data_IF_085680011087
#
_entry.id   IF_085680011087
#
_cell.length_a   1.000
_cell.length_b   1.000
_cell.length_c   1.000
_cell.angle_alpha   90.00
_cell.angle_beta   90.00
_cell.angle_gamma   90.00
#
_symmetry.space_group_name_H-M   'P 1'
#
loop_
_entity.id
_entity.type
_entity.pdbx_description
1 polymer ?
#
# COMPACT_ATOMS: atom_id res chain seq x y z
N UNK A 1 -30.17 -36.38 -7.29
CA UNK A 1 -31.11 -34.73 -7.20
C UNK A 1 -29.83 -33.60 -7.33
N UNK A 2 -29.14 -33.06 -8.31
CA UNK A 2 -28.35 -32.18 -7.64
C UNK A 2 -28.84 -30.80 -8.25
N UNK A 3 -28.34 -30.47 -7.54
CA UNK A 3 -28.86 -28.62 -7.18
C UNK A 3 -27.68 -27.85 -7.81
N UNK A 4 -28.17 -26.75 -9.18
CA UNK A 4 -27.06 -26.57 -9.30
C UNK A 4 -26.07 -25.44 -8.92
N UNK A 5 -24.94 -25.19 -8.88
CA UNK A 5 -23.93 -24.43 -8.27
C UNK A 5 -24.39 -23.16 -8.58
N UNK A 6 -24.60 -22.50 -7.93
CA UNK A 6 -25.25 -20.88 -7.91
C UNK A 6 -23.94 -19.86 -8.56
N UNK A 7 -24.32 -19.46 -9.57
CA UNK A 7 -22.86 -17.82 -9.96
C UNK A 7 -22.00 -17.52 -8.88
N UNK A 8 -21.25 -17.95 -9.02
CA UNK A 8 -20.27 -16.55 -7.95
C UNK A 8 -20.83 -15.17 -8.14
N UNK A 9 -20.88 -14.37 -7.68
CA UNK A 9 -20.94 -12.82 -7.87
C UNK A 9 -19.41 -12.77 -8.40
N UNK A 10 -19.40 -11.71 -9.46
CA UNK A 10 -18.17 -11.01 -10.13
C UNK A 10 -17.52 -10.24 -8.86
N UNK A 11 -15.92 -10.62 -8.54
CA UNK A 11 -15.47 -9.46 -8.16
C UNK A 11 -15.52 -8.12 -8.50
N UNK A 12 -16.41 -7.41 -7.87
CA UNK A 12 -16.96 -5.98 -8.35
C UNK A 12 -15.09 -5.21 -8.45
N UNK A 13 -14.99 -4.55 -9.18
CA UNK A 13 -13.58 -3.69 -9.09
C UNK A 13 -14.27 -2.60 -8.86
N UNK A 14 -13.20 -2.35 -7.85
CA UNK A 14 -13.01 -0.66 -7.37
C UNK A 14 -13.44 0.45 -8.71
N UNK A 15 -14.47 1.53 -8.07
CA UNK A 15 -14.28 2.24 -9.85
C UNK A 15 -12.68 2.77 -9.84
N UNK A 16 -12.36 2.94 -10.83
CA UNK A 16 -11.20 3.43 -10.99
C UNK A 16 -11.67 5.21 -11.33
N UNK A 17 -11.72 5.66 -9.84
CA UNK A 17 -11.74 7.42 -10.12
C UNK A 17 -10.92 7.86 -8.73
N UNK A 18 -10.77 8.57 -9.57
CA UNK A 18 -9.12 9.49 -9.01
C UNK A 18 -8.11 9.28 -9.59
N UNK A 19 -6.93 9.72 -10.38
CA UNK A 19 -5.90 9.74 -10.21
C UNK A 19 -4.93 9.75 -8.81
N UNK A 20 -4.85 8.53 -8.28
CA UNK A 20 -4.21 7.99 -7.33
C UNK A 20 -2.52 8.47 -7.16
N UNK A 21 -2.31 8.95 -6.11
CA UNK A 21 -0.85 9.57 -5.87
C UNK A 21 -0.25 8.50 -6.20
N UNK A 22 0.64 8.46 -7.18
CA UNK A 22 2.10 7.70 -7.44
C UNK A 22 3.50 7.86 -6.72
N UNK A 23 3.67 6.86 -6.20
CA UNK A 23 5.32 7.14 -5.65
C UNK A 23 6.29 7.48 -6.98
N UNK A 24 5.53 7.16 -8.13
CA UNK A 24 6.42 8.10 -9.13
C UNK A 24 6.60 9.72 -8.91
N UNK A 25 5.24 9.94 -8.85
CA UNK A 25 4.99 11.23 -8.66
C UNK A 25 5.75 11.90 -7.69
N UNK A 26 5.64 11.40 -6.27
CA UNK A 26 6.70 12.05 -5.44
C UNK A 26 8.21 12.12 -5.66
N UNK A 27 8.62 10.92 -6.33
CA UNK A 27 10.36 11.05 -6.62
C UNK A 27 10.28 11.84 -8.40
N UNK A 28 9.20 12.36 -8.68
CA UNK A 28 9.44 13.38 -9.63
C UNK A 28 9.51 14.63 -9.14
N UNK A 29 8.71 15.31 -8.17
CA UNK A 29 8.95 15.94 -7.03
C UNK A 29 10.03 16.02 -6.51
N UNK A 30 10.69 15.20 -5.93
CA UNK A 30 12.01 14.98 -5.33
C UNK A 30 13.52 15.41 -6.00
N UNK A 31 13.56 14.88 -7.67
CA UNK A 31 14.02 15.05 -8.54
C UNK A 31 13.94 16.90 -8.83
N UNK A 32 12.96 17.74 -8.67
CA UNK A 32 12.69 18.83 -9.25
C UNK A 32 13.29 19.56 -7.88
N UNK A 33 13.32 18.92 -7.04
CA UNK A 33 13.66 19.64 -5.51
C UNK A 33 15.49 19.21 -5.37
N UNK A 34 16.04 18.37 -5.60
CA UNK A 34 17.16 18.34 -5.98
C UNK A 34 18.11 19.32 -7.24
N UNK A 35 17.38 19.68 -7.95
CA UNK A 35 17.39 20.67 -9.25
C UNK A 35 17.51 21.65 -8.41
N UNK A 36 16.48 22.64 -7.84
CA UNK A 36 16.61 23.25 -7.62
C UNK A 36 17.29 24.10 -6.30
N UNK A 37 17.40 23.01 -5.45
CA UNK A 37 18.43 22.89 -4.60
C UNK A 37 20.20 22.56 -4.79
N UNK A 38 20.41 22.52 -6.29
CA UNK A 38 21.71 22.64 -6.70
C UNK A 38 22.15 24.09 -7.52
N UNK A 39 20.70 24.42 -8.05
CA UNK A 39 20.56 25.99 -8.48
C UNK A 39 20.83 26.89 -7.25
N UNK A 40 20.20 26.73 -6.42
CA UNK A 40 20.23 27.72 -5.27
C UNK A 40 22.09 27.83 -4.76
N UNK A 41 22.59 26.89 -4.51
CA UNK A 41 23.94 26.36 -4.63
C UNK A 41 25.01 27.22 -5.52
N UNK A 42 24.51 27.12 -6.39
CA UNK A 42 25.50 28.01 -7.44
C UNK A 42 25.08 29.52 -7.36
N UNK A 43 24.14 30.12 -7.59
CA UNK A 43 23.97 31.22 -7.55
C UNK A 43 24.26 31.91 -6.07
N UNK A 44 24.43 30.93 -4.46
CA UNK A 44 25.30 31.59 -3.40
C UNK A 44 26.16 31.57 -3.57
N UNK A 45 26.88 30.34 -4.49
CA UNK A 45 28.48 30.83 -4.92
C UNK A 45 28.91 32.32 -5.78
N UNK A 46 27.68 32.53 -6.39
CA UNK A 46 28.05 33.57 -7.39
C UNK A 46 27.71 34.69 -6.55
N UNK A 47 26.88 35.02 -5.70
CA UNK A 47 26.72 36.25 -4.87
C UNK A 47 27.84 36.30 -3.60
N UNK A 48 28.38 35.33 -3.56
CA UNK A 48 29.58 35.25 -2.34
C UNK A 48 30.39 35.83 -3.21
N UNK A 49 30.85 35.54 -4.60
CA UNK A 49 32.06 35.97 -5.43
C UNK A 49 31.92 37.59 -5.30
N UNK A 50 30.73 38.19 -5.90
CA UNK A 50 30.43 39.33 -5.99
C UNK A 50 30.37 40.66 -4.50
N UNK A 51 29.92 40.10 -3.30
CA UNK A 51 30.29 40.39 -2.43
C UNK A 51 31.68 41.10 -2.03
N UNK A 52 32.48 40.73 -2.67
CA UNK A 52 33.90 41.11 -2.35
C UNK A 52 34.81 42.55 -3.63
N UNK A 53 33.07 43.04 -4.72
CA UNK A 53 33.59 44.13 -5.69
C UNK A 53 32.21 44.87 -5.26
N UNK A 54 32.09 46.02 -4.88
CA UNK A 54 31.57 47.03 -4.10
C UNK A 54 30.55 47.65 -5.81
N UNK A 55 31.67 47.71 -6.93
CA UNK A 55 30.85 48.32 -8.66
C UNK A 55 29.90 47.53 -8.56
N UNK A 56 29.52 46.57 -8.78
CA UNK A 56 28.23 45.34 -9.13
C UNK A 56 26.80 45.47 -8.20
N UNK A 57 26.71 46.31 -7.71
CA UNK A 57 25.24 46.65 -7.21
C UNK A 57 24.07 46.28 -7.72
N UNK A 58 23.94 46.36 -9.50
CA UNK A 58 23.05 46.12 -10.08
C UNK A 58 23.34 44.18 -10.24
N UNK A 59 24.04 43.80 -10.33
CA UNK A 59 24.29 42.37 -10.59
C UNK A 59 24.32 41.90 -9.47
N UNK A 60 24.43 41.82 -8.26
CA UNK A 60 24.12 41.44 -6.68
C UNK A 60 22.39 41.40 -6.70
N UNK A 61 21.88 42.42 -7.18
CA UNK A 61 20.47 42.64 -6.87
C UNK A 61 19.85 41.75 -7.97
N UNK A 62 20.23 41.14 -8.98
CA UNK A 62 19.73 40.56 -10.26
C UNK A 62 19.41 38.88 -9.65
N UNK A 63 21.25 38.35 -8.81
CA UNK A 63 21.11 37.19 -8.48
C UNK A 63 20.52 37.08 -7.21
N UNK A 64 20.07 38.07 -6.00
CA UNK A 64 18.97 38.17 -4.86
C UNK A 64 17.90 38.03 -5.70
N UNK A 65 17.17 38.67 -6.37
CA UNK A 65 16.21 38.24 -7.26
C UNK A 65 16.11 36.92 -7.75
N UNK A 66 16.99 35.99 -8.28
CA UNK A 66 16.93 35.02 -8.69
C UNK A 66 16.81 34.10 -7.38
N UNK A 67 17.98 34.24 -6.62
CA UNK A 67 17.71 33.51 -5.32
C UNK A 67 16.40 33.55 -4.74
N UNK A 68 15.54 34.35 -4.61
CA UNK A 68 14.54 34.32 -3.89
C UNK A 68 13.60 33.86 -4.98
N UNK A 69 13.53 33.71 -6.21
CA UNK A 69 13.16 32.97 -7.12
C UNK A 69 12.91 31.48 -6.70
N UNK A 70 14.47 30.84 -6.86
CA UNK A 70 14.94 29.78 -6.81
C UNK A 70 13.77 29.47 -5.15
N UNK A 71 14.25 29.83 -3.86
CA UNK A 71 13.41 29.49 -3.03
C UNK A 71 12.16 29.35 -3.16
N UNK A 72 11.27 30.48 -4.37
CA UNK A 72 9.82 30.46 -4.06
C UNK A 72 9.29 29.16 -4.62
N UNK A 73 9.95 28.68 -5.90
CA UNK A 73 9.67 27.76 -6.38
C UNK A 73 10.71 26.33 -5.68
N UNK A 74 11.43 26.40 -4.65
CA UNK A 74 11.58 25.38 -3.82
C UNK A 74 10.38 24.79 -2.86
N UNK A 75 10.10 26.25 -2.15
CA UNK A 75 8.76 26.32 -1.04
C UNK A 75 7.55 25.65 -2.06
N UNK A 76 7.39 26.02 -3.28
CA UNK A 76 5.83 25.40 -3.83
C UNK A 76 6.45 24.03 -4.12
N UNK A 77 7.54 23.78 -4.70
CA UNK A 77 7.85 22.13 -4.52
C UNK A 77 7.82 21.08 -3.70
N UNK A 78 7.99 21.71 -1.86
CA UNK A 78 8.10 21.09 -1.22
C UNK A 78 6.37 21.07 -0.29
N UNK A 79 5.77 22.19 -0.40
CA UNK A 79 4.11 22.24 -0.40
C UNK A 79 3.85 21.49 -1.06
N UNK A 80 4.02 20.90 -1.94
CA UNK A 80 3.39 20.06 -3.66
C UNK A 80 3.52 18.76 -2.93
N UNK A 81 4.94 18.01 -3.02
CA UNK A 81 5.46 17.19 -1.99
C UNK A 81 4.47 16.96 -0.99
N UNK A 82 4.08 17.63 0.02
CA UNK A 82 4.04 17.48 1.55
C UNK A 82 2.42 17.30 1.21
N UNK A 83 1.43 17.36 -0.04
CA UNK A 83 0.20 17.50 -0.20
C UNK A 83 0.14 15.92 -0.95
N UNK A 84 1.13 15.86 -1.33
CA UNK A 84 1.11 14.22 -2.41
C UNK A 84 1.30 13.72 -1.12
N UNK A 85 1.90 13.52 -0.34
CA UNK A 85 2.12 12.41 0.84
C UNK A 85 0.68 12.36 2.02
N UNK A 86 0.33 13.59 2.52
CA UNK A 86 -1.08 13.62 2.71
C UNK A 86 -2.39 12.70 1.74
N UNK A 87 -2.19 12.88 0.38
CA UNK A 87 -2.78 12.53 -0.05
C UNK A 87 -2.92 10.53 0.05
N UNK A 88 -1.56 10.37 -0.62
CA UNK A 88 -1.11 8.68 -0.16
C UNK A 88 -1.11 8.07 1.34
N UNK A 89 -1.06 9.04 2.24
CA UNK A 89 -1.13 8.40 3.44
C UNK A 89 -2.86 8.25 3.74
N UNK A 90 -3.55 9.09 3.73
CA UNK A 90 -5.18 8.96 3.34
C UNK A 90 -5.30 7.81 2.81
N UNK A 91 -4.85 7.55 1.29
CA UNK A 91 -5.48 6.36 0.94
C UNK A 91 -4.82 5.19 1.21
N UNK A 92 -3.30 4.97 1.46
CA UNK A 92 -2.57 3.84 2.41
C UNK A 92 -3.91 3.70 3.66
N UNK A 93 -4.31 4.70 4.52
CA UNK A 93 -4.98 4.13 6.17
C UNK A 93 -6.36 3.77 5.68
N UNK A 94 -6.95 4.13 4.05
CA UNK A 94 -8.24 3.59 3.90
C UNK A 94 -8.02 2.10 3.18
N UNK A 95 -7.41 1.68 2.61
CA UNK A 95 -6.85 0.46 1.78
C UNK A 95 -6.51 -0.40 2.76
N UNK A 96 -5.47 -0.09 4.56
CA UNK A 96 -5.09 -0.64 5.58
C UNK A 96 -6.09 -1.58 5.91
N UNK A 97 -7.54 -0.13 6.02
CA UNK A 97 -8.63 -0.02 6.74
C UNK A 97 -9.81 -1.32 6.17
N UNK A 98 -9.44 -1.77 5.05
CA UNK A 98 -10.09 -2.38 3.91
C UNK A 98 -9.55 -3.91 3.67
N UNK A 99 -8.35 -3.76 4.14
CA UNK A 99 -7.25 -5.00 4.07
C UNK A 99 -7.81 -5.69 5.54
N UNK A 100 -7.52 -4.47 6.74
CA UNK A 100 -8.29 -5.71 7.79
C UNK A 100 -9.72 -6.27 7.93
N UNK A 101 -10.27 -5.61 7.56
CA UNK A 101 -11.68 -5.76 7.30
C UNK A 101 -12.17 -6.85 6.73
N UNK A 102 -11.41 -6.98 5.78
CA UNK A 102 -11.57 -8.30 4.89
C UNK A 102 -10.55 -9.41 5.57
N UNK A 103 -10.02 -9.35 6.47
CA UNK A 103 -8.71 -10.39 6.91
C UNK A 103 -9.69 -10.86 8.30
N UNK A 104 -10.57 -10.41 8.95
CA UNK A 104 -11.43 -10.20 9.76
C UNK A 104 -12.43 -11.13 9.45
N UNK A 105 -12.95 -10.79 8.74
CA UNK A 105 -14.28 -11.60 7.80
C UNK A 105 -14.01 -12.84 7.82
N UNK A 106 -12.02 -13.43 6.65
CA UNK A 106 -11.83 -14.54 6.80
C UNK A 106 -11.42 -15.18 7.88
N UNK A 107 -10.94 -14.05 8.98
CA UNK A 107 -10.63 -14.78 9.92
C UNK A 107 -11.84 -15.74 11.03
N UNK A 108 -12.63 -14.75 10.84
CA UNK A 108 -14.33 -15.08 11.21
C UNK A 108 -15.08 -16.72 10.73
N UNK A 109 -14.88 -16.41 9.56
CA UNK A 109 -15.22 -17.96 8.37
C UNK A 109 -14.48 -18.84 8.70
N UNK A 110 -13.31 -19.09 8.99
CA UNK A 110 -12.28 -19.81 9.01
C UNK A 110 -12.75 -20.54 10.85
N UNK A 111 -12.88 -19.29 11.61
CA UNK A 111 -13.33 -19.91 13.04
C UNK A 111 -14.59 -20.68 13.19
N UNK A 112 -15.84 -20.37 12.16
CA UNK A 112 -16.97 -20.90 12.18
C UNK A 112 -16.84 -22.19 11.53
N UNK A 113 -15.58 -22.36 10.73
CA UNK A 113 -15.39 -23.58 10.24
C UNK A 113 -14.88 -24.94 11.04
N UNK A 114 -14.08 -24.17 12.13
CA UNK A 114 -13.12 -25.01 12.56
C UNK A 114 -14.21 -24.99 13.95
N UNK A 115 -14.88 -24.38 14.23
CA UNK A 115 -16.28 -24.97 15.44
C UNK A 115 -16.56 -26.07 14.91
N UNK A 116 -17.22 -25.78 13.74
CA UNK A 116 -18.26 -26.88 13.58
C UNK A 116 -17.52 -28.28 12.55
N UNK A 117 -16.07 -28.65 12.67
CA UNK A 117 -15.10 -29.33 12.76
C UNK A 117 -15.30 -30.09 14.31
N UNK A 118 -14.86 -29.21 15.64
CA UNK A 118 -14.56 -29.94 16.76
C UNK A 118 -16.17 -30.21 17.20
N UNK A 119 -17.54 -29.42 17.09
CA UNK A 119 -18.53 -30.01 17.27
C UNK A 119 -19.14 -31.09 16.85
N UNK A 120 -19.34 -31.18 15.60
CA UNK A 120 -19.48 -32.46 14.55
C UNK A 120 -18.78 -33.88 15.55
N UNK A 121 -17.40 -33.50 16.00
CA UNK A 121 -16.74 -34.32 16.68
C UNK A 121 -16.15 -34.91 15.28
N UNK A 122 -14.30 -34.77 15.64
CA UNK A 122 -13.62 -35.39 14.04
C UNK A 122 -14.25 -36.74 14.02
N UNK A 123 -15.24 -36.05 12.73
CA UNK A 123 -15.27 -37.20 11.61
C UNK A 123 -14.28 -37.46 10.96
N UNK A 124 -12.82 -38.17 11.59
CA UNK A 124 -11.93 -38.46 10.80
C UNK A 124 -12.25 -38.67 9.96
N UNK A 125 -11.30 -38.19 8.89
CA UNK A 125 -11.28 -38.74 7.18
C UNK A 125 -11.58 -40.38 7.19
N UNK A 126 -10.73 -40.62 7.91
CA UNK A 126 -10.87 -42.54 8.25
C UNK A 126 -12.06 -42.75 8.27
N UNK A 127 -12.87 -42.36 9.35
CA UNK A 127 -13.87 -42.86 9.53
C UNK A 127 -15.53 -42.48 7.97
N UNK A 128 -14.81 -41.91 7.55
CA UNK A 128 -15.78 -41.58 6.43
C UNK A 128 -15.35 -42.48 5.38
N UNK A 129 -14.25 -42.46 5.46
CA UNK A 129 -13.46 -43.93 4.45
C UNK A 129 -13.70 -45.13 4.42
N UNK A 130 -14.08 -45.38 5.98
CA UNK A 130 -14.30 -47.10 6.39
C UNK A 130 -15.76 -47.17 6.47
N UNK A 131 -16.72 -45.72 6.35
CA UNK A 131 -18.46 -46.05 6.27
C UNK A 131 -18.20 -46.52 4.70
N UNK A 132 -17.74 -46.41 3.75
CA UNK A 132 -17.38 -47.02 2.16
C UNK A 132 -17.82 -48.19 1.83
N UNK A 133 -19.41 -48.56 1.29
CA UNK A 133 -19.58 -49.70 1.51
C UNK A 133 -19.24 -50.53 0.00
N UNK A 134 -18.68 -49.72 -0.45
CA UNK A 134 -18.01 -49.63 -2.13
C UNK A 134 -16.85 -49.18 -2.60
N UNK A 135 -15.98 -49.56 -3.41
CA UNK A 135 -14.73 -49.50 -3.82
C UNK A 135 -14.98 -47.69 -4.90
N UNK A 136 -16.14 -47.57 -4.90
CA UNK A 136 -16.74 -46.74 -5.80
C UNK A 136 -17.02 -45.13 -4.66
N UNK A 137 -17.83 -46.02 -4.33
CA UNK A 137 -18.19 -44.77 -2.59
C UNK A 137 -16.41 -44.22 -2.18
N UNK A 138 -15.52 -45.21 -1.84
CA UNK A 138 -14.31 -44.63 -1.41
C UNK A 138 -13.52 -44.10 -1.74
N UNK A 139 -13.68 -43.81 -3.54
CA UNK A 139 -12.81 -43.18 -4.32
C UNK A 139 -14.06 -41.35 -4.48
N UNK A 140 -14.84 -41.66 -4.23
CA UNK A 140 -15.98 -40.46 -3.95
C UNK A 140 -15.66 -40.28 -3.05
N UNK A 141 -15.49 -40.93 -1.57
CA UNK A 141 -15.06 -40.08 -0.05
C UNK A 141 -13.63 -39.67 -0.55
N UNK A 142 -12.41 -39.99 -0.99
CA UNK A 142 -11.12 -39.48 -0.93
C UNK A 142 -11.25 -38.30 -1.97
N UNK A 143 -12.19 -37.76 -3.13
CA UNK A 143 -12.09 -37.20 -3.66
C UNK A 143 -12.78 -35.77 -3.36
N UNK A 144 -13.84 -36.39 -2.41
CA UNK A 144 -14.42 -35.41 -1.30
C UNK A 144 -13.51 -34.53 -0.32
N UNK A 145 -12.91 -35.66 0.25
CA UNK A 145 -11.45 -35.25 1.08
C UNK A 145 -10.35 -34.46 0.63
N UNK A 146 -10.27 -34.83 -0.43
CA UNK A 146 -9.48 -34.28 -0.96
C UNK A 146 -9.57 -32.81 -1.57
N UNK A 147 -10.42 -32.81 -2.24
CA UNK A 147 -11.48 -30.99 -2.29
C UNK A 147 -12.00 -30.06 -0.95
N UNK A 148 -12.26 -30.63 0.17
CA UNK A 148 -12.27 -29.91 1.42
C UNK A 148 -10.95 -29.36 1.94
N UNK A 149 -10.27 -30.58 1.38
CA UNK A 149 -8.93 -30.22 2.13
C UNK A 149 -7.85 -29.08 1.53
N UNK A 150 -8.19 -29.25 0.64
CA UNK A 150 -7.47 -27.86 -0.80
C UNK A 150 -8.70 -26.57 -0.36
N UNK A 151 -9.91 -26.81 0.04
CA UNK A 151 -10.57 -25.36 0.42
C UNK A 151 -10.13 -25.12 1.76
N UNK A 152 -9.84 -25.41 2.44
CA UNK A 152 -8.97 -25.64 3.88
C UNK A 152 -7.97 -24.64 3.37
N UNK A 153 -6.83 -25.21 2.83
CA UNK A 153 -5.37 -24.87 2.35
C UNK A 153 -5.67 -23.44 1.81
N UNK A 154 -6.93 -23.23 1.00
CA UNK A 154 -6.98 -21.72 0.70
C UNK A 154 -7.26 -20.75 1.04
N UNK A 155 -7.91 -21.17 2.13
CA UNK A 155 -8.45 -20.30 3.40
C UNK A 155 -7.13 -19.76 3.97
N UNK A 156 -6.60 -20.43 4.46
CA UNK A 156 -5.09 -20.24 5.15
C UNK A 156 -4.17 -19.64 4.30
N UNK A 157 -3.96 -20.04 3.05
CA UNK A 157 -2.60 -19.17 2.21
C UNK A 157 -3.44 -17.85 1.87
N UNK A 158 -5.16 -17.40 1.54
CA UNK A 158 -5.74 -16.23 1.56
C UNK A 158 -5.15 -15.32 2.44
N UNK A 159 -5.35 -16.15 4.17
CA UNK A 159 -5.42 -15.55 5.11
C UNK A 159 -3.70 -15.06 5.13
N UNK A 160 -2.92 -15.43 4.81
CA UNK A 160 -1.66 -15.28 4.72
C UNK A 160 -0.94 -14.03 3.98
N UNK A 161 -2.12 -14.38 2.32
CA UNK A 161 -1.41 -13.16 1.88
C UNK A 161 -2.48 -12.06 2.15
N UNK A 162 -3.24 -11.45 3.31
CA UNK A 162 -3.61 -10.70 3.63
C UNK A 162 -2.74 -9.73 4.80
N UNK A 163 -2.30 -10.85 5.78
CA UNK A 163 -1.18 -10.47 6.54
C UNK A 163 -0.19 -9.63 6.26
N UNK A 164 0.14 -10.57 4.83
CA UNK A 164 1.53 -9.89 4.18
C UNK A 164 1.25 -8.58 3.57
N UNK A 165 -0.17 -8.34 3.06
CA UNK A 165 -0.32 -7.04 2.61
C UNK A 165 -0.86 -5.99 4.02
N UNK A 166 -0.78 -6.20 4.56
CA UNK A 166 -1.25 -5.60 5.83
C UNK A 166 -0.10 -5.20 6.30
N UNK A 167 0.87 -6.09 6.24
CA UNK A 167 2.64 -5.59 6.91
C UNK A 167 2.54 -4.51 6.05
N UNK A 168 2.85 -5.23 4.12
CA UNK A 168 3.46 -3.59 3.80
C UNK A 168 2.43 -2.63 3.75
N UNK A 169 1.34 -2.55 4.03
CA UNK A 169 0.57 -1.14 3.99
C UNK A 169 0.66 -0.40 5.13
N UNK A 170 1.38 -1.29 5.90
CA UNK A 170 2.15 -0.49 7.51
C UNK A 170 3.31 -0.14 7.53
N UNK A 171 4.13 -0.57 6.67
CA UNK A 171 5.29 -0.20 6.13
C UNK A 171 5.44 0.98 5.38
N UNK A 172 4.83 0.67 4.26
CA UNK A 172 4.44 2.55 3.61
C UNK A 172 4.15 3.24 4.48
N UNK A 173 2.67 3.06 5.42
CA UNK A 173 2.24 3.83 5.86
C UNK A 173 3.39 5.08 6.50
N UNK A 174 4.01 4.02 7.59
CA UNK A 174 5.20 4.32 8.31
C UNK A 174 6.35 5.14 7.41
N UNK A 175 6.51 5.17 6.39
CA UNK A 175 7.86 5.56 5.82
C UNK A 175 6.89 6.98 4.53
N UNK A 176 5.52 7.00 4.53
CA UNK A 176 4.89 8.17 4.13
C UNK A 176 5.10 9.01 4.89
N UNK A 177 4.75 9.11 6.48
CA UNK A 177 4.62 9.63 7.62
C UNK A 177 5.67 10.52 8.14
N UNK A 178 7.10 9.50 7.48
CA UNK A 178 8.47 9.85 8.72
C UNK A 178 8.60 10.91 7.08
N UNK A 179 8.88 10.81 5.66
CA UNK A 179 9.02 11.45 5.00
C UNK A 179 8.25 12.85 4.59
N UNK A 180 7.00 12.98 4.79
CA UNK A 180 6.16 13.67 4.90
C UNK A 180 6.62 14.56 6.57
N UNK A 181 7.01 14.45 7.85
CA UNK A 181 6.90 15.07 8.06
C UNK A 181 8.52 15.63 8.54
N UNK A 182 9.82 14.56 7.90
CA UNK A 182 11.07 15.44 6.97
C UNK A 182 10.53 16.77 6.00
N UNK A 183 9.59 16.51 5.01
CA UNK A 183 9.44 17.67 4.50
C UNK A 183 8.91 19.13 5.10
N UNK A 184 8.29 18.48 6.21
CA UNK A 184 7.73 19.79 6.91
C UNK A 184 8.51 20.47 7.76
N UNK A 185 9.64 19.72 8.05
CA UNK A 185 10.82 20.32 8.58
C UNK A 185 11.93 21.21 7.47
N UNK A 186 11.51 20.80 6.41
CA UNK A 186 12.45 21.47 5.70
C UNK A 186 12.57 23.06 5.01
N UNK A 187 10.68 23.45 5.54
CA UNK A 187 10.07 24.36 5.10
C UNK A 187 10.23 25.22 6.67
N UNK A 188 10.33 24.82 7.34
CA UNK A 188 10.65 25.22 8.96
C UNK A 188 11.51 26.05 9.33
#
# INVERSE_FOLDING_TARGET
WGAPAAPRPPLRRPPQTASAVTQADIDKLKKESNALSSKKSEVNKQLSALKKDKANTLKRKALLDQQIDLISEEIANTEQQIAQYEALIEQTEQELSETQAQEADQYELFCKRVRAMEERGTVSYWSVLFQSSSFEELLGAMDFISEVMEADQRVIDDLRVLQAQIAEKQQTLETSLAEQQSAKEALA
#
